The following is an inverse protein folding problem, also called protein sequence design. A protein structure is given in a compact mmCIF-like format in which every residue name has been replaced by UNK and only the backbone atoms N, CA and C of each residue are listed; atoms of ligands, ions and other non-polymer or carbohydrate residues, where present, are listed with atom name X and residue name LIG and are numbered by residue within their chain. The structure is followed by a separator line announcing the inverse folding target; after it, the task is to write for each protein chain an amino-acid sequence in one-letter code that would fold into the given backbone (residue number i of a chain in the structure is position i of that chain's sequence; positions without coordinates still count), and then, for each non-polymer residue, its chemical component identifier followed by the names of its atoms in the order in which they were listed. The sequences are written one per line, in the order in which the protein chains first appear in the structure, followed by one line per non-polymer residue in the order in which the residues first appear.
data_IF_056488195093
#
_entry.id   IF_056488195093
#
_cell.length_a   1.000
_cell.length_b   1.000
_cell.length_c   1.000
_cell.angle_alpha   90.00
_cell.angle_beta   90.00
_cell.angle_gamma   90.00
#
_symmetry.space_group_name_H-M   'P 1'
#
loop_
_entity.id
_entity.type
_entity.pdbx_description
1 polymer ?
#
# COMPACT_ATOMS: atom_id res chain seq x y z
N UNK A 1 -3.22 -32.19 -20.82
CA UNK A 1 -3.02 -31.27 -20.56
C UNK A 1 -2.89 -29.88 -19.90
N UNK A 2 -1.73 -29.94 -18.85
CA UNK A 2 -1.18 -29.31 -18.09
C UNK A 2 0.37 -29.90 -17.89
N UNK A 3 1.41 -30.37 -19.10
CA UNK A 3 2.61 -31.15 -18.53
C UNK A 3 3.34 -29.89 -17.84
N UNK A 4 2.72 -28.71 -16.87
CA UNK A 4 3.83 -28.10 -16.28
C UNK A 4 4.51 -28.19 -15.04
N UNK A 5 5.59 -27.95 -15.25
CA UNK A 5 7.06 -28.31 -14.53
C UNK A 5 6.77 -27.37 -13.10
N UNK A 6 6.61 -29.08 -11.91
CA UNK A 6 6.60 -27.86 -10.40
C UNK A 6 7.14 -26.88 -10.23
N UNK A 7 8.38 -26.44 -10.76
CA UNK A 7 9.61 -25.54 -10.67
C UNK A 7 8.91 -24.80 -11.06
N UNK A 8 8.38 -24.68 -12.13
CA UNK A 8 7.57 -22.88 -12.85
C UNK A 8 6.67 -22.94 -11.97
N UNK A 9 5.37 -23.90 -11.31
CA UNK A 9 4.19 -23.34 -10.19
C UNK A 9 5.11 -22.91 -9.25
N UNK A 10 5.92 -23.49 -8.23
CA UNK A 10 7.09 -22.62 -7.22
C UNK A 10 7.46 -21.94 -7.63
N UNK A 11 8.12 -21.57 -8.51
CA UNK A 11 8.44 -20.09 -9.46
C UNK A 11 8.06 -19.35 -9.55
N UNK A 12 6.57 -19.47 -9.80
CA UNK A 12 5.10 -18.06 -10.25
C UNK A 12 4.49 -17.89 -8.74
N UNK A 13 4.52 -18.96 -7.54
CA UNK A 13 4.09 -18.73 -5.97
C UNK A 13 4.96 -17.65 -5.51
N UNK A 14 6.41 -17.90 -5.51
CA UNK A 14 7.53 -17.20 -5.58
C UNK A 14 7.19 -15.65 -5.77
N UNK A 15 7.07 -15.32 -6.90
CA UNK A 15 7.02 -14.42 -7.25
C UNK A 15 5.65 -13.80 -7.08
N UNK A 16 4.59 -14.40 -6.79
CA UNK A 16 2.91 -14.34 -6.92
C UNK A 16 3.17 -13.70 -5.69
N UNK A 17 4.02 -14.20 -4.41
CA UNK A 17 4.23 -13.57 -2.83
C UNK A 17 5.01 -12.57 -3.18
N UNK A 18 5.96 -11.82 -3.52
CA UNK A 18 6.32 -11.10 -3.75
C UNK A 18 5.77 -9.72 -4.34
N UNK A 19 5.30 -10.17 -5.29
CA UNK A 19 4.01 -8.82 -5.71
C UNK A 19 3.26 -8.79 -4.32
N UNK A 20 2.50 -9.77 -3.74
CA UNK A 20 1.44 -10.14 -2.95
C UNK A 20 1.97 -8.88 -1.42
N UNK A 21 3.14 -9.66 -1.24
CA UNK A 21 3.90 -8.36 -0.25
C UNK A 21 3.16 -6.58 -0.45
N UNK A 22 3.90 -6.55 -1.81
CA UNK A 22 3.28 -5.12 -2.14
C UNK A 22 2.14 -4.46 -2.11
N UNK A 23 1.30 -5.69 -2.39
CA UNK A 23 0.23 -5.51 -2.29
C UNK A 23 -0.35 -5.54 -0.70
N UNK A 24 0.17 -5.99 0.17
CA UNK A 24 -0.65 -6.36 1.49
C UNK A 24 -0.08 -5.09 2.34
N UNK A 25 1.23 -4.21 2.23
CA UNK A 25 1.53 -3.27 2.80
C UNK A 25 0.92 -1.98 2.34
N UNK A 26 0.77 -2.17 1.19
CA UNK A 26 -0.20 -0.72 0.99
C UNK A 26 -1.46 -0.53 0.60
N UNK A 27 -2.07 -1.92 0.53
CA UNK A 27 -3.39 -1.99 0.91
C UNK A 27 -3.67 -2.02 2.71
N UNK A 28 -2.74 -2.19 3.67
CA UNK A 28 -2.53 -2.11 5.03
C UNK A 28 -2.93 -0.67 5.42
N UNK A 29 -1.60 0.08 4.60
CA UNK A 29 -2.15 1.57 4.66
C UNK A 29 -3.28 2.26 4.35
N UNK A 30 -3.92 1.56 2.83
CA UNK A 30 -5.11 2.21 2.67
C UNK A 30 -6.25 2.09 3.64
N UNK A 31 -6.61 0.84 4.02
CA UNK A 31 -7.26 0.10 5.13
C UNK A 31 -7.17 1.11 6.26
N UNK A 32 -6.09 1.65 6.70
CA UNK A 32 -5.73 1.98 7.79
C UNK A 32 -6.56 3.60 7.67
N UNK A 33 -6.27 4.03 6.54
CA UNK A 33 -6.58 5.42 6.49
C UNK A 33 -8.57 5.10 6.00
N UNK A 34 -9.04 4.65 5.71
CA UNK A 34 -10.35 4.03 5.25
C UNK A 34 -11.16 3.75 6.45
N UNK A 35 -10.17 2.66 7.39
CA UNK A 35 -11.28 2.53 8.70
C UNK A 35 -11.45 3.22 9.52
N UNK A 36 -11.21 4.70 9.41
CA UNK A 36 -11.13 5.91 10.60
C UNK A 36 -11.89 6.44 10.01
N UNK A 37 -11.67 7.05 8.67
CA UNK A 37 -12.15 8.45 7.81
C UNK A 37 -13.44 8.11 7.16
N UNK A 38 -13.70 6.88 6.83
CA UNK A 38 -14.84 5.94 5.58
C UNK A 38 -14.56 6.77 4.55
N UNK A 39 -13.58 7.25 4.15
CA UNK A 39 -13.39 8.18 2.69
C UNK A 39 -12.25 7.45 2.14
N UNK A 40 -12.89 6.80 0.72
CA UNK A 40 -11.74 6.40 -0.27
C UNK A 40 -10.62 7.59 -0.45
N UNK A 41 -9.08 7.51 -0.57
CA UNK A 41 -8.25 8.07 -0.20
C UNK A 41 -7.26 7.82 -1.56
N UNK A 42 -7.63 8.41 -2.90
CA UNK A 42 -6.99 8.52 -4.09
C UNK A 42 -5.50 8.97 -3.86
N UNK A 43 -5.22 9.74 -2.74
CA UNK A 43 -3.93 10.75 -3.11
C UNK A 43 -2.83 9.38 -2.58
N UNK A 44 -3.30 8.28 -2.12
CA UNK A 44 -2.56 7.02 -1.45
C UNK A 44 -1.56 6.63 -2.51
N UNK A 45 -2.24 6.33 -3.59
CA UNK A 45 -1.18 6.26 -4.88
C UNK A 45 -0.21 7.38 -5.10
N UNK A 46 -0.55 8.29 -4.66
CA UNK A 46 0.30 9.75 -5.51
C UNK A 46 1.71 9.58 -4.43
N UNK A 47 0.97 9.33 -2.99
CA UNK A 47 1.94 9.23 -1.87
C UNK A 47 2.67 8.32 -1.97
N UNK A 48 2.57 6.94 -2.60
CA UNK A 48 3.79 6.03 -2.70
C UNK A 48 4.46 6.38 -3.93
N UNK A 49 3.84 7.12 -4.95
CA UNK A 49 4.54 7.90 -5.97
C UNK A 49 5.53 8.78 -5.33
N UNK A 50 5.33 9.60 -4.72
CA UNK A 50 6.34 10.47 -3.47
C UNK A 50 7.46 9.63 -3.25
N UNK A 51 6.83 8.09 -2.42
CA UNK A 51 7.83 7.16 -2.12
C UNK A 51 9.40 7.01 -3.05
N UNK A 52 8.61 6.70 -4.06
CA UNK A 52 10.04 5.92 -4.95
C UNK A 52 10.48 7.52 -5.28
N UNK A 53 9.74 8.67 -5.60
CA UNK A 53 10.65 9.66 -6.12
C UNK A 53 11.57 10.11 -4.64
N UNK A 54 10.75 9.93 -3.66
CA UNK A 54 11.92 10.49 -2.45
C UNK A 54 12.99 9.23 -2.00
N UNK A 55 12.88 8.09 -2.77
CA UNK A 55 14.05 7.17 -2.67
C UNK A 55 15.10 7.40 -3.26
N UNK A 56 14.93 7.76 -5.09
CA UNK A 56 15.53 8.50 -5.98
C UNK A 56 15.92 9.84 -5.31
N UNK A 57 15.67 10.87 -5.01
CA UNK A 57 16.09 12.26 -4.68
C UNK A 57 17.04 12.33 -3.70
N UNK A 58 16.73 11.34 -2.37
CA UNK A 58 17.52 11.16 -1.17
C UNK A 58 18.75 10.65 -1.62
N UNK A 59 18.89 9.41 -2.42
CA UNK A 59 20.18 8.82 -2.84
C UNK A 59 20.81 9.63 -4.30
N UNK A 60 20.06 9.91 -4.64
CA UNK A 60 20.57 10.57 -6.06
C UNK A 60 21.35 11.79 -6.16
N UNK A 61 20.73 13.30 -5.17
CA UNK A 61 20.87 14.62 -4.78
C UNK A 61 21.47 14.79 -3.56
N UNK A 62 21.06 14.22 -2.47
CA UNK A 62 21.53 13.95 -1.30
C UNK A 62 22.54 13.10 -0.97
N UNK A 63 22.86 12.24 -1.94
CA UNK A 63 23.96 11.48 -1.33
C UNK A 63 23.77 9.99 0.22
N UNK A 64 22.20 10.36 0.21
CA UNK A 64 21.58 9.77 1.39
C UNK A 64 21.88 8.32 1.02
N UNK A 65 22.47 7.43 2.10
CA UNK A 65 22.41 5.42 1.71
C UNK A 65 20.84 5.24 2.24
N UNK A 66 20.88 4.29 1.35
CA UNK A 66 19.53 3.06 1.12
C UNK A 66 18.82 2.88 2.22
N UNK A 67 19.31 2.71 3.28
CA UNK A 67 19.36 2.30 4.87
C UNK A 67 18.53 3.57 5.24
N UNK A 68 19.23 4.63 5.34
CA UNK A 68 18.81 5.88 5.85
C UNK A 68 17.38 6.41 4.99
N UNK A 69 17.71 6.62 3.90
CA UNK A 69 16.26 7.09 3.08
C UNK A 69 15.25 5.79 3.40
N UNK A 70 15.54 4.30 3.69
CA UNK A 70 14.11 3.64 4.28
C UNK A 70 13.61 4.24 5.43
N UNK A 71 13.74 4.97 6.44
CA UNK A 71 13.33 5.58 7.20
C UNK A 71 12.59 7.26 7.12
N UNK A 72 13.91 7.68 6.53
CA UNK A 72 13.64 8.89 6.34
C UNK A 72 12.25 9.48 5.35
N UNK A 73 12.20 8.80 4.21
CA UNK A 73 11.40 9.08 2.99
C UNK A 73 9.76 8.80 4.00
N UNK A 74 10.04 7.72 4.03
CA UNK A 74 8.53 7.23 5.00
C UNK A 74 7.54 8.13 5.96
N UNK A 75 9.05 8.83 6.87
CA UNK A 75 8.70 10.02 7.79
C UNK A 75 8.04 11.36 7.05
N UNK A 76 9.23 11.48 6.30
CA UNK A 76 8.87 12.99 5.32
C UNK A 76 7.80 12.88 4.71
N UNK A 77 7.18 11.64 4.24
CA UNK A 77 6.07 11.56 3.20
C UNK A 77 4.82 11.45 4.25
N UNK A 78 4.61 10.83 5.10
CA UNK A 78 3.92 10.45 6.63
C UNK A 78 4.01 11.98 7.26
N UNK A 79 4.96 12.69 6.99
CA UNK A 79 4.40 14.26 7.80
C UNK A 79 3.76 14.97 6.81
N UNK A 80 4.04 14.72 5.04
CA UNK A 80 3.60 15.74 4.34
C UNK A 80 1.65 15.03 4.42
N UNK A 81 1.77 14.09 4.73
CA UNK A 81 0.19 12.96 4.71
C UNK A 81 -0.40 14.27 5.89
N UNK A 82 0.29 13.96 6.77
CA UNK A 82 -0.16 14.67 8.67
C UNK A 82 -0.62 16.00 8.19
N UNK A 83 -0.08 16.86 7.17
CA UNK A 83 0.16 18.11 6.65
C UNK A 83 -0.91 18.56 5.75
N UNK A 84 -1.47 17.18 4.75
CA UNK A 84 -2.17 17.56 4.10
C UNK A 84 -4.13 17.20 4.83
N UNK A 85 -3.76 16.45 6.08
CA UNK A 85 -5.21 15.57 6.53
C UNK A 85 -5.44 16.63 7.88
N UNK A 86 -4.16 17.96 8.13
CA UNK A 86 -4.32 18.33 9.27
C UNK A 86 -5.17 19.87 8.50
N UNK A 87 -4.40 20.49 6.87
CA UNK A 87 -5.07 21.67 7.04
C UNK A 87 -6.10 21.37 5.76
N UNK A 88 -6.30 20.09 5.33
CA UNK A 88 -7.34 20.09 3.95
C UNK A 88 -8.31 19.34 4.23
N UNK A 89 -8.09 17.87 4.51
CA UNK A 89 -9.35 16.96 4.90
C UNK A 89 -10.21 17.35 6.06
N UNK A 90 -9.09 18.10 7.10
CA UNK A 90 -9.91 17.80 8.08
C UNK A 90 -11.11 19.00 7.89
N UNK A 91 -11.00 20.30 6.65
CA UNK A 91 -11.59 21.27 6.77
C UNK A 91 -13.30 19.99 6.08
N UNK A 92 -13.29 19.18 5.37
CA UNK A 92 -13.91 18.67 3.83
C UNK A 92 -14.49 17.95 5.27
N UNK A 93 -14.02 17.47 6.27
CA UNK A 93 -14.61 15.81 7.51
C UNK A 93 -15.80 16.19 8.12
N UNK A 94 -17.23 17.44 7.81
CA UNK A 94 -18.33 17.49 8.30
C UNK A 94 -18.88 17.69 6.68
N UNK A 95 -18.60 17.37 5.76
CA UNK A 95 -18.99 17.37 3.93
C UNK A 95 -19.11 15.69 3.71
N UNK A 96 -20.50 15.94 2.68
CA UNK A 96 -20.24 14.31 1.99
C UNK A 96 -18.85 13.62 1.48
N UNK A 97 -18.82 12.39 1.81
CA UNK A 97 -17.57 11.10 1.32
C UNK A 97 -17.14 12.06 0.06
N UNK A 98 -17.99 12.28 -0.92
CA UNK A 98 -17.69 12.61 -1.85
C UNK A 98 -16.31 13.35 -2.07
N UNK A 99 -16.56 14.73 -1.43
CA UNK A 99 -15.78 15.72 -1.28
C UNK A 99 -14.69 15.63 -1.07
N UNK A 100 -14.32 14.36 0.12
CA UNK A 100 -13.33 14.03 0.49
C UNK A 100 -12.47 12.85 -0.76
N UNK A 101 -13.13 12.30 -1.75
CA UNK A 101 -12.76 11.51 -2.53
C UNK A 101 -12.57 12.62 -3.88
N UNK A 102 -13.12 13.77 -4.16
CA UNK A 102 -12.73 14.28 -5.34
C UNK A 102 -11.69 15.36 -4.82
N UNK A 103 -11.67 15.69 -3.47
CA UNK A 103 -10.25 16.60 -3.76
C UNK A 103 -8.98 15.32 -2.94
N UNK A 104 -9.07 14.14 -2.84
CA UNK A 104 -7.54 13.35 -2.96
C UNK A 104 -7.73 12.86 -4.51
N UNK A 105 -8.48 13.05 -4.85
CA UNK A 105 -8.07 11.99 -6.53
C UNK A 105 -7.65 13.87 -6.97
N UNK A 106 -7.93 14.67 -7.09
CA UNK A 106 -7.45 16.38 -7.48
C UNK A 106 -5.79 16.37 -7.17
N UNK A 107 -6.07 16.32 -5.85
CA UNK A 107 -4.19 16.23 -4.85
C UNK A 107 -3.72 14.97 -5.75
N UNK A 108 -4.00 13.84 -6.30
CA UNK A 108 -3.51 13.11 -7.16
C UNK A 108 -2.60 13.63 -8.16
N UNK A 109 -3.72 13.78 -8.75
CA UNK A 109 -3.68 14.15 -10.08
C UNK A 109 -2.51 15.95 -10.19
N UNK A 110 -2.65 16.64 -9.31
CA UNK A 110 -1.80 17.60 -9.35
C UNK A 110 -0.47 16.61 -8.82
N UNK A 111 0.21 16.31 -8.19
CA UNK A 111 1.15 15.65 -7.49
C UNK A 111 1.71 15.06 -8.85
N UNK A 112 1.16 14.05 -9.39
CA UNK A 112 1.10 13.09 -11.11
C UNK A 112 2.10 14.16 -11.96
N UNK A 113 0.55 14.86 -12.30
CA UNK A 113 1.22 16.41 -12.98
C UNK A 113 2.58 17.02 -12.90
N UNK A 114 3.01 17.44 -11.78
CA UNK A 114 3.84 18.28 -11.07
C UNK A 114 5.23 17.43 -11.45
N UNK A 115 5.09 15.77 -10.99
CA UNK A 115 6.34 14.95 -11.30
C UNK A 115 6.15 14.89 -12.52
N UNK A 116 5.55 14.51 -13.46
CA UNK A 116 5.38 14.43 -15.03
C UNK A 116 6.40 15.29 -15.41
N UNK A 117 5.95 16.83 -15.09
CA UNK A 117 6.65 18.12 -15.67
C UNK A 117 8.49 18.01 -15.01
N UNK A 118 8.40 17.41 -14.24
CA UNK A 118 9.67 18.08 -13.75
C UNK A 118 10.54 16.58 -14.04
N UNK A 119 10.37 15.10 -14.20
CA UNK A 119 11.08 14.23 -14.80
C UNK A 119 10.66 13.45 -15.69
N UNK A 120 9.30 13.93 -16.29
CA UNK A 120 9.12 13.27 -17.50
C UNK A 120 7.87 12.26 -17.34
N UNK A 121 7.59 11.52 -18.67
CA UNK A 121 6.91 10.39 -18.07
C UNK A 121 7.92 9.00 -18.40
N UNK A 122 9.19 9.33 -18.26
CA UNK A 122 10.48 7.80 -18.72
C UNK A 122 10.47 7.15 -17.48
N UNK A 123 10.35 6.29 -17.25
CA UNK A 123 11.10 5.31 -15.93
C UNK A 123 12.18 5.77 -16.17
N UNK A 124 12.64 6.31 -14.83
CA UNK A 124 13.80 6.33 -13.99
C UNK A 124 14.73 5.09 -13.46
N UNK A 125 15.46 4.79 -14.14
CA UNK A 125 16.16 3.53 -13.78
C UNK A 125 16.67 3.73 -12.44
N UNK A 126 16.46 2.78 -10.96
CA UNK A 126 16.96 3.08 -9.82
C UNK A 126 17.83 1.85 -9.68
N UNK A 127 18.96 1.95 -8.76
CA UNK A 127 19.62 0.75 -9.20
C UNK A 127 19.33 -0.09 -8.00
N UNK A 128 19.64 -1.49 -7.70
CA UNK A 128 19.35 -2.23 -6.32
C UNK A 128 20.68 -1.66 -5.48
N UNK A 129 20.56 -1.95 -4.11
CA UNK A 129 21.75 -1.22 -3.40
C UNK A 129 22.75 -2.02 -3.23
N UNK A 130 23.71 -1.70 -3.33
CA UNK A 130 24.97 -3.32 -3.59
C UNK A 130 24.54 -4.44 -2.65
N UNK A 131 24.83 -3.88 -1.25
CA UNK A 131 24.65 -5.27 -0.07
C UNK A 131 23.13 -6.12 -0.60
N UNK A 132 22.46 -5.87 -1.33
CA UNK A 132 21.00 -6.40 -1.62
C UNK A 132 21.41 -6.98 -3.13
N UNK A 133 22.56 -6.77 -4.20
CA UNK A 133 23.14 -7.76 -5.56
C UNK A 133 23.43 -8.71 -5.83
N UNK A 134 22.60 -9.40 -6.23
CA UNK A 134 23.05 -10.55 -6.31
C UNK A 134 21.77 -11.96 -6.40
N UNK A 135 21.70 -12.92 -6.85
CA UNK A 135 20.94 -14.00 -6.44
C UNK A 135 21.15 -15.14 -5.99
N UNK A 136 19.82 -15.81 -5.27
CA UNK A 136 19.81 -16.62 -4.45
C UNK A 136 19.25 -18.00 -5.55
N UNK A 137 20.08 -18.93 -5.34
CA UNK A 137 19.45 -20.34 -5.77
C UNK A 137 18.49 -21.25 -5.42
N UNK A 138 17.17 -21.12 -5.39
CA UNK A 138 16.22 -21.87 -4.43
C UNK A 138 16.39 -23.14 -4.93
N UNK A 139 16.87 -23.85 -5.83
CA UNK A 139 16.73 -24.82 -6.29
C UNK A 139 16.07 -25.46 -7.47
N UNK A 140 14.47 -24.35 -7.80
CA UNK A 140 13.92 -24.61 -8.78
C UNK A 140 14.35 -23.22 -9.40
N UNK A 141 13.94 -22.14 -9.05
CA UNK A 141 14.72 -20.68 -9.39
C UNK A 141 15.92 -20.16 -8.78
N UNK A 142 16.61 -19.27 -9.43
CA UNK A 142 17.39 -17.95 -9.27
C UNK A 142 16.33 -16.84 -9.43
N UNK A 143 16.32 -16.52 -7.69
CA UNK A 143 15.73 -15.30 -7.01
C UNK A 143 16.52 -14.54 -6.57
N UNK A 144 16.57 -12.55 -7.44
CA UNK A 144 16.95 -11.41 -6.77
C UNK A 144 17.34 -11.23 -5.33
N UNK A 145 18.03 -11.44 -4.27
CA UNK A 145 18.12 -11.23 -2.89
C UNK A 145 17.36 -9.95 -2.66
N UNK A 146 17.17 -8.93 -3.55
CA UNK A 146 16.22 -8.07 -3.37
C UNK A 146 14.84 -7.97 -3.36
N UNK A 147 14.42 -9.31 -3.98
CA UNK A 147 12.84 -9.66 -3.89
C UNK A 147 12.62 -10.43 -2.15
N UNK A 148 13.88 -11.26 -1.77
CA UNK A 148 13.67 -11.87 -0.22
C UNK A 148 13.49 -10.90 0.66
N UNK A 149 14.25 -9.55 0.53
CA UNK A 149 14.58 -8.61 1.30
C UNK A 149 13.03 -7.69 1.46
N UNK A 150 12.54 -7.33 0.69
CA UNK A 150 11.35 -6.82 0.23
C UNK A 150 9.91 -7.20 1.11
N UNK A 151 10.13 -8.89 1.26
CA UNK A 151 8.92 -9.94 1.63
C UNK A 151 9.39 -10.14 2.68
N UNK A 152 10.46 -9.93 3.20
CA UNK A 152 11.05 -9.53 4.60
C UNK A 152 10.69 -9.01 5.22
N UNK A 153 10.79 -7.26 4.75
CA UNK A 153 10.52 -6.17 5.45
C UNK A 153 9.30 -5.90 5.46
N UNK A 154 8.32 -6.37 4.33
CA UNK A 154 6.78 -5.90 4.08
C UNK A 154 6.18 -7.20 4.89
N UNK A 155 6.55 -7.84 5.24
CA UNK A 155 6.03 -8.80 6.35
C UNK A 155 6.32 -8.23 7.48
N UNK A 156 7.51 -8.00 8.16
CA UNK A 156 7.74 -7.58 9.68
C UNK A 156 6.88 -6.02 9.73
N UNK A 157 6.72 -5.20 8.58
CA UNK A 157 6.18 -3.97 8.77
C UNK A 157 4.54 -4.30 8.64
N UNK A 158 4.06 -4.92 8.01
CA UNK A 158 2.63 -5.49 8.18
C UNK A 158 2.06 -6.08 9.59
N UNK A 159 2.88 -6.80 10.29
CA UNK A 159 2.82 -7.43 10.99
C UNK A 159 3.43 -6.50 12.33
N UNK A 160 4.11 -5.43 12.43
CA UNK A 160 4.26 -4.68 13.61
C UNK A 160 3.52 -3.48 13.53
N UNK A 161 2.59 -3.53 12.38
CA UNK A 161 1.54 -2.51 12.10
C UNK A 161 0.13 -2.85 12.94
N UNK A 162 0.20 -4.55 12.48
CA UNK A 162 -1.11 -5.15 12.68
C UNK A 162 -1.51 -5.46 14.13
N UNK A 163 0.08 -5.54 15.07
CA UNK A 163 0.12 -5.84 16.25
C UNK A 163 0.04 -4.77 16.79
N UNK A 164 0.42 -3.21 16.25
CA UNK A 164 0.01 -2.19 16.94
C UNK A 164 -1.11 -1.43 17.11
N UNK A 165 -2.02 -2.22 15.93
CA UNK A 165 -4.09 -1.88 16.14
C UNK A 165 -4.24 -2.93 16.20
N UNK A 166 -4.10 -3.93 16.30
CA UNK A 166 -5.06 -4.92 16.69
C UNK A 166 -5.02 -5.44 18.65
N UNK A 167 -3.41 -5.45 19.20
CA UNK A 167 -3.04 -5.75 20.12
C UNK A 167 -3.09 -4.12 21.43
N UNK A 168 -2.91 -3.43 21.01
CA UNK A 168 -2.45 -2.36 21.74
C UNK A 168 -3.98 -0.86 21.94
N UNK A 169 -3.51 -0.36 23.22
CA UNK A 169 -4.38 0.66 23.31
C UNK A 169 -5.28 1.40 22.70
N UNK A 170 -4.05 1.91 21.59
CA UNK A 170 -4.11 2.33 19.92
C UNK A 170 -5.91 2.15 19.06
N UNK A 171 -5.57 1.01 19.08
CA UNK A 171 -6.52 0.38 18.09
C UNK A 171 -8.14 0.39 18.78
N UNK A 172 -7.83 -0.19 19.77
CA UNK A 172 -9.24 0.37 20.50
C UNK A 172 -9.71 1.60 21.04
N UNK A 173 -9.15 2.49 21.00
CA UNK A 173 -9.02 3.82 20.73
C UNK A 173 -10.00 4.49 19.47
N UNK A 174 -9.30 3.91 18.29
CA UNK A 174 -9.15 4.19 17.01
C UNK A 174 -10.82 3.61 16.95
N UNK A 175 -11.21 2.31 16.87
CA UNK A 175 -12.53 1.53 16.96
C UNK A 175 -13.32 2.32 17.06
N UNK A 176 -13.35 3.29 18.81
CA UNK A 176 -14.06 3.55 20.07
C UNK A 176 -14.65 5.09 18.94
N UNK A 177 -13.29 5.74 18.25
CA UNK A 177 -13.27 6.67 17.98
C UNK A 177 -14.74 7.14 16.69
N UNK A 178 -14.27 5.88 15.85
CA UNK A 178 -15.47 5.83 14.69
C UNK A 178 -16.57 5.21 14.92
N UNK A 179 -16.76 4.71 16.31
CA UNK A 179 -18.45 4.63 16.79
C UNK A 179 -19.04 5.89 17.21
N UNK A 180 -17.93 6.51 18.27
CA UNK A 180 -18.72 7.51 18.63
C UNK A 180 -17.44 8.47 19.35
N UNK A 181 -16.88 9.59 18.13
CA UNK A 181 -15.83 10.72 18.52
C UNK A 181 -16.08 11.77 19.47
N UNK A 182 -17.31 12.00 20.12
CA UNK A 182 -17.71 12.68 20.56
C UNK A 182 -17.31 11.98 21.91
N UNK A 183 -17.64 10.94 22.37
CA UNK A 183 -17.47 10.05 23.86
C UNK A 183 -16.34 10.10 24.17
N UNK A 184 -15.50 9.48 23.03
CA UNK A 184 -13.79 9.47 23.53
C UNK A 184 -12.99 10.69 23.41
N UNK A 185 -13.94 11.70 23.02
CA UNK A 185 -13.35 13.27 23.15
C UNK A 185 -13.71 13.80 24.72
N UNK A 186 -14.34 13.26 25.29
CA UNK A 186 -15.82 13.66 26.35
C UNK A 186 -14.62 13.01 27.31
N UNK A 187 -13.92 11.56 27.29
CA UNK A 187 -12.96 10.77 28.17
C UNK A 187 -11.49 11.00 28.02
N UNK A 188 -11.02 12.53 27.59
CA UNK A 188 -10.17 13.00 26.62
C UNK A 188 -8.65 12.72 26.07
N UNK A 189 -9.55 12.02 25.01
CA UNK A 189 -8.57 11.26 23.60
C UNK A 189 -9.26 12.19 22.96
N UNK A 190 -8.27 12.79 22.58
CA UNK A 190 -7.64 13.90 21.31
C UNK A 190 -7.87 13.23 19.78
N UNK A 191 -9.38 12.62 19.53
CA UNK A 191 -9.54 12.37 18.02
C UNK A 191 -9.08 13.06 16.95
N UNK A 192 -8.58 14.02 17.11
CA UNK A 192 -8.62 14.86 15.76
C UNK A 192 -6.69 14.79 15.77
N UNK A 193 -5.40 14.85 16.63
CA UNK A 193 -4.64 14.05 16.53
C UNK A 193 -4.47 12.65 16.28
N UNK A 194 -5.29 12.16 16.97
CA UNK A 194 -5.33 10.34 16.43
C UNK A 194 -5.62 10.35 14.99
N UNK A 195 -6.46 11.01 14.56
CA UNK A 195 -6.76 10.54 13.10
C UNK A 195 -5.50 11.10 11.79
N UNK A 196 -5.35 12.30 12.00
CA UNK A 196 -4.23 12.82 11.71
C UNK A 196 -2.89 11.93 11.97
N UNK A 197 -2.41 11.57 13.03
CA UNK A 197 -1.45 10.40 12.98
C UNK A 197 -1.76 8.96 12.36
N UNK A 198 -2.77 8.75 12.01
CA UNK A 198 -2.95 7.80 11.23
C UNK A 198 -2.71 7.98 9.71
N UNK A 199 -3.50 9.05 9.63
CA UNK A 199 -3.65 9.49 8.06
C UNK A 199 -1.42 9.34 7.66
N UNK A 200 -1.02 10.17 8.82
CA UNK A 200 0.62 9.72 8.73
C UNK A 200 1.53 8.69 8.50
N UNK A 201 0.61 7.88 9.19
CA UNK A 201 0.85 6.55 9.37
C UNK A 201 0.69 5.70 7.94
N UNK A 202 -0.66 5.97 7.42
CA UNK A 202 -1.33 4.81 5.74
C UNK A 202 -0.38 6.11 4.92
N UNK A 203 -0.04 7.09 5.14
CA UNK A 203 0.85 8.00 4.04
C UNK A 203 2.20 7.14 3.95
N UNK A 204 2.81 6.98 5.35
CA UNK A 204 4.39 6.32 6.14
C UNK A 204 4.56 5.29 4.99
N UNK A 205 3.27 4.29 5.24
CA UNK A 205 3.00 3.18 4.64
C UNK A 205 2.98 3.06 3.12
N UNK A 206 2.59 3.94 2.57
CA UNK A 206 2.48 3.93 1.16
C UNK A 206 3.84 4.51 0.58
N UNK A 207 4.25 5.40 0.77
CA UNK A 207 5.84 5.80 0.95
C UNK A 207 6.89 4.96 0.77
N UNK A 208 6.69 4.07 2.14
CA UNK A 208 7.80 2.95 2.13
C UNK A 208 7.47 1.85 1.56
N UNK A 209 6.29 1.57 0.71
CA UNK A 209 6.17 0.76 -0.49
C UNK A 209 6.68 1.13 -1.37
N UNK A 210 6.55 2.29 -1.63
CA UNK A 210 7.45 3.21 -2.93
C UNK A 210 9.04 3.14 -3.06
N UNK A 211 9.36 3.17 -1.80
CA UNK A 211 10.55 3.13 -1.02
C UNK A 211 11.83 1.27 -1.74
N UNK A 212 10.71 0.63 -1.36
CA UNK A 212 11.16 -0.77 -1.55
C UNK A 212 10.50 -1.01 -3.10
N UNK A 213 9.50 -0.40 -3.61
CA UNK A 213 8.89 -0.52 -5.45
C UNK A 213 10.65 0.20 -6.02
N UNK A 214 10.80 1.04 -5.79
CA UNK A 214 11.64 1.80 -6.77
C UNK A 214 12.81 0.72 -7.98
N UNK A 215 13.29 0.10 -6.78
CA UNK A 215 14.72 -0.57 -7.28
C UNK A 215 13.88 -1.96 -8.89
N UNK A 216 12.39 -2.66 -8.41
CA UNK A 216 11.76 -3.05 -8.79
C UNK A 216 11.38 -2.88 -10.14
N UNK A 217 10.50 -1.74 -9.84
CA UNK A 217 9.46 -0.80 -10.82
C UNK A 217 10.30 0.57 -11.22
N UNK A 218 10.42 0.96 -12.34
CA UNK A 218 11.63 1.91 -13.09
C UNK A 218 10.32 3.05 -12.07
N UNK A 219 10.88 3.87 -11.29
CA UNK A 219 10.57 5.59 -10.96
C UNK A 219 10.03 6.32 -11.78
N UNK A 220 8.64 6.24 -11.65
CA UNK A 220 7.60 7.27 -13.21
C UNK A 220 6.50 7.38 -12.61
N UNK A 221 5.81 8.80 -12.84
CA UNK A 221 4.79 9.42 -12.35
C UNK A 221 3.77 8.08 -12.28
N UNK A 222 2.96 7.56 -13.47
CA UNK A 222 2.10 7.22 -13.41
C UNK A 222 2.02 5.66 -12.64
N UNK A 223 3.27 5.30 -11.63
CA UNK A 223 3.16 4.35 -11.21
C UNK A 223 1.64 4.14 -9.79
N UNK A 224 1.69 5.46 -9.54
CA UNK A 224 0.79 5.56 -8.39
C UNK A 224 -0.69 5.06 -8.53
N UNK A 225 -1.02 5.69 -9.64
CA UNK A 225 -2.08 5.30 -10.31
C UNK A 225 -2.90 3.88 -10.12
N UNK A 226 -1.36 3.43 -11.38
CA UNK A 226 -1.65 1.55 -11.62
C UNK A 226 -1.68 0.69 -10.48
N UNK A 227 -1.08 1.06 -9.27
CA UNK A 227 -1.18 0.52 -8.19
C UNK A 227 -2.10 0.84 -7.44
N UNK A 228 -2.59 1.76 -7.43
CA UNK A 228 -3.91 2.35 -6.50
C UNK A 228 -5.02 0.97 -6.90
N UNK A 229 -5.75 1.29 -8.24
CA UNK A 229 -6.50 0.68 -8.25
C UNK A 229 -6.93 -1.28 -8.07
N UNK A 230 -5.22 -1.86 -8.33
CA UNK A 230 -5.12 -3.34 -7.45
C UNK A 230 -5.41 -3.11 -5.95
N UNK A 231 -4.76 -2.26 -5.42
CA UNK A 231 -4.72 -2.19 -4.27
C UNK A 231 -5.78 -1.87 -3.69
N UNK A 232 -6.67 -1.06 -4.20
CA UNK A 232 -8.46 -0.75 -3.83
C UNK A 232 -8.85 -2.43 -3.67
N UNK A 233 -9.00 -2.76 -4.90
CA UNK A 233 -9.44 -4.37 -4.66
C UNK A 233 -9.29 -5.03 -4.08
N UNK A 234 -7.57 -4.90 -3.52
CA UNK A 234 -7.67 -6.14 -2.21
C UNK A 234 -8.24 -5.70 -1.18
N UNK A 235 -8.04 -4.09 -0.71
CA UNK A 235 -8.75 -3.94 0.22
C UNK A 235 -10.29 -4.35 0.53
N UNK A 236 -11.21 -3.68 -0.70
CA UNK A 236 -12.45 -4.49 -0.53
C UNK A 236 -12.58 -5.72 -0.95
N UNK A 237 -12.08 -6.56 -1.30
CA UNK A 237 -12.54 -8.29 -1.16
C UNK A 237 -11.86 -8.55 0.25
N UNK A 238 -10.52 -7.79 0.67
CA UNK A 238 -10.25 -8.07 2.40
C UNK A 238 -11.47 -7.26 3.52
N UNK A 239 -12.17 -6.57 2.97
CA UNK A 239 -13.04 -5.53 3.43
C UNK A 239 -12.50 -4.18 4.10
N UNK A 240 -13.19 -3.75 3.87
CA UNK A 240 -12.88 -2.00 4.08
C UNK A 240 -13.09 -1.90 5.71
N UNK A 241 -11.56 -1.37 6.33
CA UNK A 241 -11.54 -0.96 7.69
C UNK A 241 -10.58 -2.57 8.45
N UNK A 242 -10.50 -3.88 7.93
CA UNK A 242 -9.93 -5.06 8.67
C UNK A 242 -8.46 -4.92 7.82
N UNK A 243 -7.42 -4.69 8.98
CA UNK A 243 -5.99 -4.48 8.57
C UNK A 243 -5.74 -6.20 8.38
N UNK A 244 -6.21 -7.15 9.36
CA UNK A 244 -6.10 -8.56 8.95
C UNK A 244 -6.25 -9.20 7.84
N UNK A 245 -7.75 -8.56 7.45
CA UNK A 245 -8.15 -8.98 5.89
C UNK A 245 -7.45 -7.79 5.00
N UNK A 246 -6.92 -6.98 4.66
CA UNK A 246 -5.89 -6.24 3.79
C UNK A 246 -4.66 -6.89 3.70
N UNK A 247 -4.38 -7.74 4.80
CA UNK A 247 -2.63 -8.40 4.60
C UNK A 247 -2.96 -9.41 3.76
N UNK A 248 -3.86 -10.58 4.99
CA UNK A 248 -4.30 -11.72 3.61
C UNK A 248 -4.76 -11.81 2.64
N UNK A 249 -5.32 -11.07 2.20
CA UNK A 249 -5.77 -10.97 0.73
C UNK A 249 -5.20 -10.27 0.00
N UNK A 250 -4.19 -9.48 0.07
CA UNK A 250 -2.86 -8.98 -0.78
C UNK A 250 -2.35 -9.81 -1.08
N UNK A 251 -1.29 -10.77 0.32
CA UNK A 251 -0.85 -12.17 -0.28
C UNK A 251 -1.26 -13.25 -0.88
N UNK A 252 -3.02 -13.41 -0.86
CA UNK A 252 -3.36 -14.10 -1.92
C UNK A 252 -3.40 -14.15 -3.26
N UNK A 253 -3.68 -12.41 -2.93
CA UNK A 253 -4.05 -12.16 -4.79
C UNK A 253 -2.55 -12.31 -5.07
N UNK A 254 -1.96 -11.45 -4.63
CA UNK A 254 -0.82 -11.75 -5.17
C UNK A 254 -0.03 -13.34 -5.66
N UNK A 255 -0.73 -14.74 -4.79
CA UNK A 255 -0.28 -15.67 -5.21
C UNK A 255 -1.28 -16.19 -6.45
N UNK A 256 -2.33 -15.73 -6.39
CA UNK A 256 -3.38 -16.01 -7.25
C UNK A 256 -3.19 -15.75 -8.76
N UNK A 257 -2.56 -14.01 -8.67
CA UNK A 257 -2.47 -13.19 -9.79
C UNK A 257 -0.98 -14.52 -10.52
N UNK A 258 0.37 -14.51 -9.22
CA UNK A 258 1.38 -15.31 -10.09
C UNK A 258 1.03 -16.65 -11.13
N UNK A 259 0.18 -17.49 -10.06
CA UNK A 259 -0.45 -18.73 -10.62
C UNK A 259 -1.45 -18.70 -11.67
N UNK A 260 -2.48 -17.45 -12.33
CA UNK A 260 -2.92 -17.15 -13.56
C UNK A 260 -1.82 -16.81 -14.74
N UNK A 261 -0.47 -16.14 -14.39
CA UNK A 261 0.51 -16.23 -15.06
C UNK A 261 1.07 -17.24 -15.66
N UNK A 262 0.63 -18.88 -15.06
CA UNK A 262 0.96 -19.65 -15.79
C UNK A 262 -0.22 -20.41 -16.90
N UNK A 263 -1.10 -20.06 -16.17
CA UNK A 263 -2.73 -20.42 -17.20
C UNK A 263 -3.06 -19.51 -18.61
N UNK A 264 -2.98 -18.54 -18.08
CA UNK A 264 -3.42 -17.34 -18.93
C UNK A 264 -2.68 -15.93 -18.52
N UNK A 265 -1.52 -15.52 -18.97
CA UNK A 265 -0.98 -14.46 -18.49
C UNK A 265 -2.13 -13.26 -19.22
N UNK A 266 -2.98 -13.39 -20.14
CA UNK A 266 -3.67 -11.99 -20.53
C UNK A 266 -4.65 -11.76 -19.05
N UNK A 267 -4.93 -12.72 -18.24
CA UNK A 267 -6.05 -12.57 -17.86
C UNK A 267 -5.50 -12.01 -15.83
N UNK A 268 -4.43 -12.50 -15.96
CA UNK A 268 -3.30 -12.59 -14.67
C UNK A 268 -3.46 -10.75 -14.12
N UNK A 269 -3.18 -9.88 -14.76
CA UNK A 269 -3.98 -8.27 -13.99
C UNK A 269 -5.12 -8.27 -13.98
N UNK A 270 -6.21 -8.92 -14.79
CA UNK A 270 -7.69 -8.45 -14.54
C UNK A 270 -7.97 -9.66 -13.38
N UNK A 271 -6.99 -10.91 -13.11
CA UNK A 271 -8.17 -11.95 -12.05
C UNK A 271 -8.13 -11.47 -10.49
N UNK A 272 -7.42 -9.95 -10.37
CA UNK A 272 -7.78 -9.66 -9.15
C UNK A 272 -9.57 -8.87 -9.06
N UNK A 273 -9.79 -8.17 -10.09
CA UNK A 273 -11.02 -7.84 -10.64
C UNK A 273 -12.38 -8.54 -10.52
N UNK A 274 -12.00 -10.22 -11.20
CA UNK A 274 -12.93 -10.94 -11.59
C UNK A 274 -12.97 -11.44 -10.00
N UNK A 275 -11.87 -11.81 -9.39
CA UNK A 275 -12.16 -12.07 -7.70
C UNK A 275 -12.83 -11.18 -7.12
N UNK A 276 -12.61 -9.85 -6.93
CA UNK A 276 -13.52 -8.56 -6.37
C UNK A 276 -14.68 -9.13 -6.68
N UNK A 277 -15.37 -9.14 -7.73
CA UNK A 277 -16.55 -9.49 -8.35
C UNK A 277 -17.26 -10.30 -7.75
N UNK A 278 -17.04 -11.85 -7.66
CA UNK A 278 -17.06 -12.74 -7.05
C UNK A 278 -17.40 -12.80 -6.00
N UNK A 279 -16.05 -12.13 -4.97
CA UNK A 279 -16.47 -12.04 -3.46
C UNK A 279 -17.66 -11.05 -3.22
N UNK A 280 -17.95 -9.77 -3.66
CA UNK A 280 -19.02 -8.88 -3.59
C UNK A 280 -20.32 -9.46 -3.78
N UNK A 281 -20.54 -10.52 -4.79
CA UNK A 281 -21.27 -11.07 -5.15
C UNK A 281 -21.95 -11.85 -4.16
N UNK A 282 -21.20 -12.56 -2.99
CA UNK A 282 -21.48 -13.53 -2.02
C UNK A 282 -21.05 -12.95 -0.94
N UNK A 283 -20.10 -11.62 -0.62
CA UNK A 283 -20.18 -11.42 0.56
C UNK A 283 -19.92 -9.56 0.32
N UNK A 284 -20.87 -8.57 0.02
CA UNK A 284 -20.49 -7.59 0.16
C UNK A 284 -19.80 -6.61 1.12
N UNK A 285 -19.46 -6.92 2.31
CA UNK A 285 -18.40 -6.35 3.34
C UNK A 285 -17.48 -6.95 2.91
N UNK A 286 -17.26 -7.71 1.88
CA UNK A 286 -15.92 -8.35 1.67
C UNK A 286 -15.34 -9.87 3.00
N UNK A 287 -14.22 -10.38 2.73
CA UNK A 287 -13.84 -11.76 3.48
C UNK A 287 -14.09 -12.17 4.60
N UNK A 288 -13.45 -10.74 5.17
CA UNK A 288 -13.13 -10.41 6.65
C UNK A 288 -14.10 -8.72 6.93
N UNK A 289 -15.44 -7.96 6.28
CA UNK A 289 -15.67 -6.98 6.64
C UNK A 289 -16.52 -7.04 8.07
N UNK A 290 -16.69 -6.59 8.86
CA UNK A 290 -18.15 -7.21 10.08
C UNK A 290 -19.24 -6.42 9.22
N UNK A 291 -19.96 -7.57 9.38
CA UNK A 291 -21.63 -7.28 8.83
C UNK A 291 -21.88 -6.05 10.38
N UNK A 292 -22.71 -4.70 9.58
CA UNK A 292 -23.16 -3.98 10.13
C UNK A 292 -24.86 -4.28 11.27
#
# INVERSE_FOLDING_TARGET
MFDIPIQVLLGQVTIGLVNGSFYAILSLGLALIFGLLNVINFAHGALYMLGAFGVYLAMQKLGVNYWWSLILVPVVVGAFGALIERLLLRRLSGLDHLYGLLFTFGLALVLEGIFRDIYGSAGLPYPTPPALRGLIDLGFMRLPIYRVWIVCMSLLVCIAVWFLIEQTRLGSYLRAGTENARIVQALGINVPLMVTLVYALGAALAAFAGVLAAPIYQVQPLMGSNILIITFAVVVIGGLGSTAGAIMTGLALGVIEGLSKVFYPEISSTIVFIVMAFVLLIRPAGLFGREA
#
